data_IF_767734085552
#
_entry.id   IF_767734085552
#
_cell.length_a   1.000
_cell.length_b   1.000
_cell.length_c   1.000
_cell.angle_alpha   90.00
_cell.angle_beta   90.00
_cell.angle_gamma   90.00
#
_symmetry.space_group_name_H-M   'P 1'
#
loop_
_entity.id
_entity.type
_entity.pdbx_description
1 polymer ?
#
# COMPACT_ATOMS: atom_id res chain seq x y z
N UNK A 1 -7.30 1.54 15.93
CA UNK A 1 -6.72 2.79 16.43
C UNK A 1 -5.51 2.12 17.27
N UNK A 2 -4.81 1.60 16.48
CA UNK A 2 -2.99 1.06 17.72
C UNK A 2 -2.35 2.36 18.42
N UNK A 3 -2.67 3.54 17.85
CA UNK A 3 -1.50 4.55 18.44
C UNK A 3 -2.34 5.08 19.61
N UNK A 4 -3.35 4.73 19.74
CA UNK A 4 -3.92 4.95 21.31
C UNK A 4 -3.55 3.93 22.08
N UNK A 5 -3.68 3.05 22.16
CA UNK A 5 -2.55 1.78 22.78
C UNK A 5 -1.63 1.78 23.41
N UNK A 6 -0.63 2.34 22.70
CA UNK A 6 0.70 2.44 22.68
C UNK A 6 1.01 3.74 23.91
N UNK A 7 0.50 4.74 23.40
CA UNK A 7 0.28 5.77 24.06
C UNK A 7 0.04 5.51 25.60
N UNK A 8 -1.19 4.87 26.18
CA UNK A 8 -1.75 4.35 26.97
C UNK A 8 -0.61 3.08 27.76
N UNK A 9 -0.26 2.33 27.45
CA UNK A 9 0.80 1.58 27.42
C UNK A 9 1.88 2.40 28.23
N UNK A 10 2.47 3.43 27.75
CA UNK A 10 3.90 4.39 27.54
C UNK A 10 3.22 5.06 29.42
N UNK A 11 2.12 5.54 29.42
CA UNK A 11 1.55 6.08 30.11
C UNK A 11 1.21 5.22 32.03
N UNK A 12 0.59 4.08 31.44
CA UNK A 12 0.77 3.28 32.67
C UNK A 12 2.12 2.59 33.34
N UNK A 13 3.06 2.66 32.32
CA UNK A 13 4.55 2.20 32.89
C UNK A 13 5.02 3.74 33.46
N UNK A 14 5.01 4.47 33.24
CA UNK A 14 5.59 6.27 33.92
C UNK A 14 4.67 6.23 34.86
N UNK A 15 3.56 6.33 35.27
CA UNK A 15 3.08 5.89 36.57
C UNK A 15 3.07 4.86 37.57
N UNK A 16 3.18 3.48 37.05
CA UNK A 16 3.64 2.57 37.80
C UNK A 16 5.18 2.68 38.26
N UNK A 17 6.05 3.91 38.19
CA UNK A 17 7.06 4.46 38.72
C UNK A 17 8.31 3.60 38.32
N UNK A 18 8.29 2.49 37.55
CA UNK A 18 9.01 1.33 36.69
C UNK A 18 10.23 1.77 36.12
N UNK A 19 10.37 2.56 35.08
CA UNK A 19 11.01 3.48 34.54
C UNK A 19 11.22 5.32 35.06
N UNK A 20 12.48 5.66 35.39
CA UNK A 20 12.52 6.68 35.83
C UNK A 20 12.72 7.79 34.10
N UNK A 21 11.45 8.36 33.74
CA UNK A 21 12.41 9.39 32.46
C UNK A 21 13.11 10.66 33.05
N UNK A 22 13.99 10.19 32.52
CA UNK A 22 15.31 11.37 32.55
C UNK A 22 14.64 12.20 31.33
N UNK A 23 14.26 13.50 31.77
CA UNK A 23 13.46 14.95 30.78
C UNK A 23 15.05 15.18 30.25
N UNK A 24 14.76 15.38 28.88
CA UNK A 24 15.99 16.22 28.26
C UNK A 24 16.11 17.46 29.00
N UNK A 25 17.17 17.69 28.59
CA UNK A 25 17.69 19.06 29.28
C UNK A 25 17.23 20.10 28.95
N UNK A 26 17.00 21.09 29.53
CA UNK A 26 15.92 22.29 28.89
C UNK A 26 17.11 23.17 27.42
N UNK A 27 18.39 22.66 27.20
CA UNK A 27 19.08 23.25 26.71
C UNK A 27 18.92 22.98 24.70
N UNK A 28 18.38 21.90 24.91
CA UNK A 28 17.78 20.94 23.40
C UNK A 28 16.24 20.94 23.37
N UNK A 29 15.93 21.03 24.25
CA UNK A 29 14.29 21.69 24.32
C UNK A 29 13.55 22.53 22.73
N UNK A 30 14.40 23.36 22.19
CA UNK A 30 14.47 24.32 20.94
C UNK A 30 14.43 22.96 19.52
N UNK A 31 15.66 22.25 19.64
CA UNK A 31 16.19 21.30 18.73
C UNK A 31 14.64 20.30 18.39
N UNK A 32 14.03 19.59 19.80
CA UNK A 32 13.21 18.80 19.98
C UNK A 32 11.64 19.41 19.22
N UNK A 33 11.63 20.90 19.39
CA UNK A 33 10.56 21.31 18.83
C UNK A 33 10.93 21.56 17.28
N UNK A 34 12.04 21.79 17.17
CA UNK A 34 11.81 22.05 15.15
C UNK A 34 11.74 21.03 14.82
N UNK A 35 12.06 19.55 15.71
CA UNK A 35 11.80 18.08 14.57
C UNK A 35 10.47 17.89 14.80
N UNK A 36 9.88 17.97 15.86
CA UNK A 36 8.26 17.41 16.14
C UNK A 36 7.59 18.59 14.52
N UNK A 37 7.71 19.85 14.60
CA UNK A 37 7.34 20.64 13.77
C UNK A 37 7.31 20.40 12.26
N UNK A 38 8.25 19.87 11.96
CA UNK A 38 9.00 19.57 10.88
C UNK A 38 8.22 18.13 10.59
N UNK A 39 8.36 16.71 11.40
CA UNK A 39 7.88 15.32 11.54
C UNK A 39 6.30 15.71 10.88
N UNK A 40 5.56 17.00 11.79
CA UNK A 40 4.35 17.30 11.60
C UNK A 40 4.06 18.04 9.83
N UNK A 41 4.24 18.49 9.74
CA UNK A 41 4.99 19.50 7.86
C UNK A 41 5.03 18.08 7.22
N UNK A 42 6.09 17.31 7.74
CA UNK A 42 5.93 16.19 6.12
C UNK A 42 4.53 14.87 6.50
N UNK A 43 4.35 14.90 7.44
CA UNK A 43 3.03 14.07 7.51
C UNK A 43 1.80 14.43 6.70
N UNK A 44 2.03 16.03 6.93
CA UNK A 44 0.32 16.75 6.24
C UNK A 44 0.68 16.54 4.84
N UNK A 45 2.22 16.84 4.24
CA UNK A 45 2.42 16.81 3.44
C UNK A 45 2.23 15.20 2.44
N UNK A 46 2.65 14.41 2.83
CA UNK A 46 2.67 13.02 2.53
C UNK A 46 1.20 12.49 2.76
N UNK A 47 0.13 13.26 3.26
CA UNK A 47 -0.91 12.54 3.43
C UNK A 47 -1.74 13.45 2.13
N UNK A 48 -1.57 14.76 2.06
CA UNK A 48 -2.02 15.46 0.53
C UNK A 48 -1.55 14.86 -0.32
N UNK A 49 0.10 14.34 -0.41
CA UNK A 49 0.53 13.65 -1.78
C UNK A 49 -0.12 12.46 -1.89
N UNK A 50 -0.71 12.02 -1.15
CA UNK A 50 -1.15 10.69 -1.27
C UNK A 50 -2.83 10.93 -1.45
N UNK A 51 -3.34 11.60 -0.94
CA UNK A 51 -4.60 12.47 -1.65
C UNK A 51 -4.63 12.48 -2.88
N UNK A 52 -3.51 13.24 -3.88
CA UNK A 52 -3.68 14.02 -5.60
C UNK A 52 -3.29 12.66 -6.30
N UNK A 53 -1.91 12.28 -5.53
CA UNK A 53 -1.22 10.87 -6.28
C UNK A 53 -1.38 9.74 -6.41
N UNK A 54 -0.72 8.58 -7.47
CA UNK A 54 -1.12 7.50 -7.06
C UNK A 54 -0.05 7.06 -5.74
N UNK A 55 -0.49 5.95 -5.37
CA UNK A 55 0.16 5.48 -3.72
C UNK A 55 1.77 5.16 -4.15
N UNK A 56 1.68 4.76 -5.58
CA UNK A 56 3.05 4.19 -6.03
C UNK A 56 4.15 5.37 -6.18
N UNK A 57 3.76 6.68 -6.59
CA UNK A 57 4.44 7.64 -6.84
C UNK A 57 4.61 7.97 -5.41
N UNK A 58 4.09 7.96 -4.16
CA UNK A 58 4.72 8.92 -2.60
C UNK A 58 5.56 7.67 -2.43
N UNK A 59 5.22 6.09 -2.56
CA UNK A 59 6.09 5.05 -1.67
C UNK A 59 7.30 5.60 -2.44
N UNK A 60 8.00 6.16 -3.40
CA UNK A 60 9.44 6.41 -3.93
C UNK A 60 9.65 8.17 -3.68
N UNK A 61 8.91 9.19 -3.21
CA UNK A 61 9.16 10.31 -2.76
C UNK A 61 9.86 9.66 -1.56
N UNK A 62 9.17 8.83 -0.68
CA UNK A 62 9.61 8.54 0.76
C UNK A 62 10.68 7.90 0.54
N UNK A 63 11.03 6.96 0.01
CA UNK A 63 12.63 6.35 -0.13
C UNK A 63 13.49 6.86 -0.48
N UNK A 64 12.75 8.10 -1.52
CA UNK A 64 14.16 9.31 -1.82
C UNK A 64 14.41 10.18 -0.85
N UNK A 65 13.85 9.63 0.48
CA UNK A 65 14.14 10.89 1.88
C UNK A 65 15.49 10.88 2.37
N UNK A 66 15.73 9.31 2.64
CA UNK A 66 16.53 8.71 3.00
C UNK A 66 18.51 9.16 2.42
N UNK A 67 18.49 8.95 1.40
CA UNK A 67 19.52 9.67 0.71
C UNK A 67 19.73 10.96 0.51
N UNK A 68 18.87 11.59 -0.10
CA UNK A 68 18.58 13.11 0.68
C UNK A 68 19.10 13.64 1.75
N UNK A 69 18.78 13.26 2.61
CA UNK A 69 19.21 13.74 4.40
C UNK A 69 20.23 13.28 4.58
N UNK A 70 21.21 12.09 3.98
CA UNK A 70 22.60 11.77 3.80
C UNK A 70 23.65 13.08 3.04
N UNK A 71 22.70 13.24 1.80
CA UNK A 71 23.68 14.65 1.07
C UNK A 71 23.82 15.80 2.06
N UNK A 72 22.38 15.93 2.68
CA UNK A 72 22.29 17.24 3.55
C UNK A 72 23.30 16.93 4.59
N UNK A 73 23.32 16.07 5.51
CA UNK A 73 24.08 15.29 6.55
C UNK A 73 25.81 15.65 5.71
N UNK A 74 26.23 15.17 4.46
CA UNK A 74 27.99 15.13 4.16
C UNK A 74 28.00 16.77 4.31
N UNK A 75 26.98 17.59 4.11
CA UNK A 75 27.27 18.82 3.58
C UNK A 75 27.08 19.62 4.35
N UNK A 76 26.35 19.48 5.81
CA UNK A 76 26.54 20.31 6.68
C UNK A 76 27.13 19.45 7.34
N UNK A 77 27.72 18.40 7.84
CA UNK A 77 28.86 17.99 8.98
C UNK A 77 30.03 18.09 8.62
N UNK A 78 30.73 17.67 6.98
CA UNK A 78 31.72 17.43 6.82
C UNK A 78 32.33 16.36 7.19
N UNK A 79 31.97 15.65 7.58
CA UNK A 79 32.91 14.50 8.92
C UNK A 79 32.70 13.35 7.82
N UNK A 80 33.76 12.72 7.45
CA UNK A 80 33.65 11.08 7.04
C UNK A 80 32.87 10.35 7.00
N UNK A 81 31.74 9.56 6.59
CA UNK A 81 30.38 8.33 6.53
C UNK A 81 31.38 7.47 6.27
N UNK A 82 30.94 6.59 6.92
CA UNK A 82 31.09 5.19 7.08
C UNK A 82 30.94 4.92 5.47
N UNK A 83 32.04 4.06 4.72
CA UNK A 83 31.71 3.67 3.19
C UNK A 83 30.10 2.65 3.12
N UNK A 84 30.16 1.80 4.04
CA UNK A 84 28.54 0.88 4.07
C UNK A 84 27.42 2.31 3.76
N UNK A 85 27.44 3.20 4.49
CA UNK A 85 26.40 4.10 4.39
C UNK A 85 26.16 4.47 3.07
N UNK A 86 27.22 5.29 2.42
CA UNK A 86 27.26 5.68 1.45
C UNK A 86 27.11 4.29 0.49
N UNK A 87 27.67 3.44 0.61
CA UNK A 87 26.70 2.51 -0.30
C UNK A 87 25.22 2.08 -0.36
N UNK A 88 24.57 1.74 0.88
CA UNK A 88 23.41 2.44 1.00
C UNK A 88 22.62 3.21 0.33
N UNK A 89 22.98 4.52 0.45
CA UNK A 89 22.39 5.42 -0.30
C UNK A 89 22.34 5.70 -1.70
N UNK A 90 23.67 4.93 -2.60
CA UNK A 90 24.30 4.52 -3.92
C UNK A 90 23.00 3.71 -4.18
N UNK A 91 22.91 2.72 -3.28
CA UNK A 91 22.30 1.51 -3.96
C UNK A 91 20.08 2.05 -3.46
N UNK A 92 19.81 2.89 -2.90
CA UNK A 92 18.16 3.21 -2.98
C UNK A 92 18.62 4.36 -4.67
N UNK A 93 19.33 4.80 -4.53
CA UNK A 93 19.29 5.54 -5.65
C UNK A 93 19.52 4.90 -7.17
N UNK A 94 19.65 4.19 -7.61
CA UNK A 94 20.40 2.73 -8.53
C UNK A 94 18.75 2.26 -8.53
N UNK A 95 18.21 1.80 -7.01
CA UNK A 95 16.93 0.92 -7.55
C UNK A 95 15.69 2.25 -7.83
N UNK A 96 15.98 3.42 -7.49
CA UNK A 96 14.59 4.07 -7.62
C UNK A 96 15.15 4.76 -9.30
N UNK A 97 16.35 4.80 -10.02
CA UNK A 97 16.38 4.88 -11.02
C UNK A 97 15.94 4.01 -11.95
N UNK A 98 16.26 2.80 -11.33
CA UNK A 98 15.62 1.14 -12.06
C UNK A 98 14.39 1.18 -12.48
N UNK A 99 13.51 1.87 -11.35
CA UNK A 99 12.13 1.63 -11.08
C UNK A 99 11.78 3.00 -12.34
N UNK A 100 12.03 4.00 -12.16
CA UNK A 100 11.91 4.75 -13.22
C UNK A 100 11.73 4.24 -14.56
N UNK A 101 13.41 3.75 -15.15
CA UNK A 101 13.10 2.36 -16.53
C UNK A 101 12.30 1.28 -16.72
N UNK A 102 11.80 0.74 -15.45
CA UNK A 102 10.99 -0.12 -15.48
C UNK A 102 9.77 -0.08 -15.69
N UNK A 103 9.06 1.75 -15.27
CA UNK A 103 7.35 2.06 -15.77
C UNK A 103 7.50 1.49 -17.19
N UNK A 104 8.14 2.16 -18.13
CA UNK A 104 7.81 2.07 -20.09
C UNK A 104 8.16 0.58 -20.09
N UNK A 105 8.86 -0.02 -19.77
CA UNK A 105 9.14 -1.69 -19.96
C UNK A 105 7.90 -2.89 -19.94
N UNK A 106 6.80 -1.99 -18.65
CA UNK A 106 6.25 -3.03 -18.16
C UNK A 106 4.83 -2.54 -18.64
N UNK A 107 4.47 -1.30 -19.16
CA UNK A 107 3.72 -0.59 -20.30
C UNK A 107 3.37 -1.52 -21.25
N UNK A 108 4.14 -1.78 -22.11
CA UNK A 108 4.74 -2.27 -23.77
C UNK A 108 4.63 -3.95 -23.22
N UNK A 109 4.78 -4.44 -22.32
CA UNK A 109 4.78 -5.79 -21.61
C UNK A 109 3.43 -6.51 -21.03
N UNK A 110 2.79 -5.33 -20.45
CA UNK A 110 1.13 -5.21 -20.40
C UNK A 110 0.42 -4.99 -22.07
N UNK A 111 0.55 -4.52 -22.89
CA UNK A 111 0.16 -3.96 -23.97
C UNK A 111 -0.07 -4.88 -24.47
N UNK A 112 1.29 -6.07 -25.11
CA UNK A 112 1.99 -7.34 -26.00
C UNK A 112 1.07 -8.44 -25.26
N UNK A 113 0.70 -8.20 -24.14
CA UNK A 113 0.20 -9.49 -23.35
C UNK A 113 -1.41 -9.31 -23.97
N UNK A 114 -1.99 -7.86 -23.57
CA UNK A 114 -3.41 -7.75 -24.05
C UNK A 114 -3.49 -7.84 -25.49
N UNK A 115 -2.23 -8.01 -26.70
CA UNK A 115 -2.84 -7.84 -27.91
C UNK A 115 -2.74 -9.59 -28.37
N UNK A 116 -1.62 -10.61 -28.01
CA UNK A 116 -2.08 -11.88 -27.56
C UNK A 116 -2.94 -12.59 -27.19
N UNK A 117 -3.83 -12.14 -26.32
CA UNK A 117 -4.61 -12.83 -25.79
C UNK A 117 -5.78 -12.36 -26.57
N UNK A 118 -5.67 -11.21 -27.16
CA UNK A 118 -6.54 -10.82 -28.23
C UNK A 118 -6.59 -11.68 -29.47
N UNK A 119 -5.43 -12.17 -30.05
CA UNK A 119 -5.43 -12.93 -31.27
C UNK A 119 -5.92 -14.46 -30.64
N UNK A 120 -5.77 -15.11 -29.71
CA UNK A 120 -6.56 -15.97 -29.13
C UNK A 120 -7.51 -16.30 -28.99
N UNK A 121 -8.50 -14.87 -28.61
CA UNK A 121 -10.40 -15.24 -28.81
C UNK A 121 -10.52 -15.76 -30.22
N UNK A 122 -9.81 -14.46 -31.06
CA UNK A 122 -10.83 -14.67 -32.55
C UNK A 122 -10.14 -16.32 -33.05
N UNK A 123 -9.08 -16.74 -32.84
CA UNK A 123 -8.59 -18.40 -33.32
C UNK A 123 -9.90 -19.09 -32.56
N UNK A 124 -10.14 -19.05 -31.48
CA UNK A 124 -10.95 -20.21 -30.66
C UNK A 124 -12.03 -20.16 -31.19
N UNK A 125 -12.79 -18.74 -31.94
CA UNK A 125 -14.42 -18.72 -32.13
C UNK A 125 -14.26 -19.14 -33.72
N UNK A 126 -13.29 -19.17 -34.57
CA UNK A 126 -13.73 -19.75 -35.77
C UNK A 126 -13.06 -21.42 -36.05
N UNK A 127 -12.80 -22.24 -35.00
CA UNK A 127 -12.96 -23.60 -34.50
C UNK A 127 -14.25 -24.28 -34.08
N UNK A 128 -14.61 -23.24 -33.69
CA UNK A 128 -16.34 -23.55 -33.14
C UNK A 128 -17.21 -23.50 -34.57
N UNK A 129 -17.40 -22.82 -35.47
CA UNK A 129 -17.53 -22.82 -36.89
C UNK A 129 -17.36 -23.85 -37.83
N UNK A 130 -17.00 -25.13 -37.65
CA UNK A 130 -17.13 -26.13 -38.50
C UNK A 130 -18.46 -26.57 -38.03
N UNK A 131 -19.08 -26.95 -39.17
CA UNK A 131 -20.62 -27.64 -39.29
C UNK A 131 -20.08 -29.11 -38.97
N UNK A 132 -20.01 -29.69 -37.57
CA UNK A 132 -20.41 -30.68 -37.42
C UNK A 132 -21.64 -31.31 -38.41
N UNK A 133 -21.70 -32.16 -39.18
CA UNK A 133 -22.94 -32.80 -39.88
C UNK A 133 -23.91 -33.08 -38.43
N UNK A 134 -25.39 -32.39 -39.17
CA UNK A 134 -26.50 -33.56 -39.20
C UNK A 134 -26.59 -34.68 -37.90
N UNK A 135 -26.66 -34.06 -37.06
CA UNK A 135 -27.21 -34.50 -35.88
C UNK A 135 -28.48 -34.55 -35.51
N UNK A 136 -29.73 -34.88 -36.14
CA UNK A 136 -30.83 -34.93 -35.37
C UNK A 136 -31.55 -33.55 -34.50
N UNK A 137 -32.31 -33.08 -34.86
CA UNK A 137 -32.80 -31.83 -33.86
C UNK A 137 -34.19 -32.55 -33.20
N UNK A 138 -33.91 -32.76 -32.12
CA UNK A 138 -35.09 -33.16 -31.34
C UNK A 138 -35.91 -31.56 -30.84
N UNK A 139 -37.09 -31.46 -31.29
CA UNK A 139 -37.88 -30.28 -30.71
C UNK A 139 -37.98 -30.92 -29.40
N UNK A 140 -37.84 -30.22 -28.81
CA UNK A 140 -38.33 -30.06 -26.79
C UNK A 140 -38.84 -28.22 -26.94
N UNK A 141 -40.34 -28.34 -27.03
CA UNK A 141 -41.15 -27.22 -26.79
C UNK A 141 -41.03 -26.57 -25.89
N UNK A 142 -40.54 -24.76 -26.19
CA UNK A 142 -41.53 -24.26 -25.46
C UNK A 142 -42.80 -23.96 -25.35
N UNK A 143 -43.31 -23.92 -24.05
CA UNK A 143 -44.54 -22.24 -24.01
C UNK A 143 -44.11 -21.43 -23.14
N UNK A 144 -44.45 -20.19 -24.00
CA UNK A 144 -44.06 -18.80 -23.45
C UNK A 144 -45.03 -18.40 -22.00
N UNK A 145 -45.48 -17.43 -21.46
CA UNK A 145 -44.55 -16.21 -21.48
C UNK A 145 -45.24 -15.51 -20.11
N UNK A 146 -44.39 -15.74 -18.72
CA UNK A 146 -45.03 -14.87 -17.29
C UNK A 146 -44.18 -13.89 -17.25
N UNK A 147 -44.25 -12.68 -17.17
CA UNK A 147 -43.58 -11.52 -16.77
C UNK A 147 -43.69 -11.43 -15.16
N UNK A 148 -42.52 -11.60 -14.28
CA UNK A 148 -42.65 -11.00 -12.52
C UNK A 148 -41.33 -10.65 -12.65
N UNK A 149 -41.45 -9.07 -12.22
CA UNK A 149 -40.96 -8.12 -11.12
C UNK A 149 -40.32 -9.03 -10.75
N UNK A 150 -39.02 -8.45 -10.26
CA UNK A 150 -37.81 -8.88 -9.24
C UNK A 150 -37.05 -7.50 -9.36
N UNK A 151 -36.94 -6.92 -7.87
CA UNK A 151 -36.44 -6.12 -7.88
C UNK A 151 -34.69 -5.72 -8.24
N UNK A 152 -34.21 -4.60 -8.63
CA UNK A 152 -32.64 -3.69 -8.21
C UNK A 152 -33.17 -3.31 -6.51
N UNK A 153 -33.24 -4.68 -6.06
CA UNK A 153 -32.78 -4.25 -4.03
C UNK A 153 -31.46 -3.46 -4.16
N UNK A 154 -31.41 -2.19 -3.48
CA UNK A 154 -30.26 -1.82 -3.78
C UNK A 154 -30.04 -2.38 -1.97
N UNK A 155 -29.23 -3.29 -1.85
CA UNK A 155 -28.44 -3.47 -0.32
C UNK A 155 -26.76 -3.64 -0.24
N UNK A 156 -25.92 -2.72 -0.20
CA UNK A 156 -25.47 -2.49 1.52
C UNK A 156 -24.97 -3.33 1.74
N UNK A 157 -23.72 -3.84 1.36
CA UNK A 157 -22.85 -4.74 3.05
C UNK A 157 -21.69 -3.87 2.66
N UNK A 158 -21.29 -2.82 3.64
CA UNK A 158 -21.23 -2.95 5.09
C UNK A 158 -19.70 -4.00 5.47
N UNK A 159 -19.21 -3.98 5.90
CA UNK A 159 -18.19 -4.47 6.91
C UNK A 159 -17.57 -5.59 6.89
N UNK A 160 -16.41 -6.10 7.03
CA UNK A 160 -15.77 -6.95 7.46
C UNK A 160 -14.55 -6.22 8.73
N UNK A 161 -15.79 -5.76 9.84
CA UNK A 161 -14.58 -5.88 11.09
C UNK A 161 -14.03 -6.81 11.49
N UNK A 162 -12.88 -6.69 11.67
CA UNK A 162 -12.42 -7.60 12.51
C UNK A 162 -12.54 -7.98 13.96
N UNK A 163 -13.49 -8.66 14.44
CA UNK A 163 -13.44 -9.24 15.94
C UNK A 163 -12.13 -10.37 16.39
N UNK A 164 -11.39 -9.27 17.40
CA UNK A 164 -10.61 -9.71 18.03
C UNK A 164 -11.14 -10.81 19.06
N UNK A 165 -11.33 -11.95 18.79
CA UNK A 165 -11.29 -13.25 20.29
C UNK A 165 -10.77 -13.04 21.28
N UNK A 166 -11.27 -12.02 22.38
CA UNK A 166 -10.73 -12.18 23.48
C UNK A 166 -10.48 -13.42 24.05
N UNK A 167 -9.64 -14.32 24.15
CA UNK A 167 -9.65 -15.46 25.04
C UNK A 167 -9.23 -14.83 26.27
N UNK A 168 -10.38 -14.59 26.61
CA UNK A 168 -10.25 -14.66 28.83
C UNK A 168 -9.87 -16.01 29.23
N UNK A 169 -8.31 -15.54 29.47
CA UNK A 169 -7.99 -17.05 30.64
C UNK A 169 -8.24 -16.53 32.12
N UNK A 170 -9.46 -17.40 32.37
CA UNK A 170 -9.94 -17.24 34.22
C UNK A 170 -9.01 -18.18 34.80
N UNK A 171 -8.17 -17.79 35.60
CA UNK A 171 -7.67 -18.50 36.23
C UNK A 171 -8.42 -18.57 37.50
N UNK A 172 -8.72 -19.42 38.85
CA UNK A 172 -9.27 -19.45 39.08
C UNK A 172 -8.81 -21.23 39.75
N UNK A 173 -7.88 -21.31 40.57
CA UNK A 173 -7.31 -21.77 41.99
C UNK A 173 -6.02 -21.37 42.06
#
# INVERSE_FOLDING_TARGET
APCTMYVRSLLILHLSGGETFDWPPASLAPGYAIAAVASAIFQVCLFSAVALTSPTFVALATLLVAPVSFLVDLAGHGSPMAPIALMGACLIVVAIVAMICATPIDRRLIELRRRVHTHMRHGVCQLQGQPQGQGHCVAVGAPAPHCLTVGCSMASSSSTSSSISTTSSTLAT
#
